data_IF_762090512793
#
_entry.id   IF_762090512793
#
_cell.length_a   1.000
_cell.length_b   1.000
_cell.length_c   1.000
_cell.angle_alpha   90.00
_cell.angle_beta   90.00
_cell.angle_gamma   90.00
#
_symmetry.space_group_name_H-M   'P 1'
#
loop_
_entity.id
_entity.type
_entity.pdbx_description
1 polymer ?
#
# COMPACT_ATOMS: atom_id res chain seq x y z
N UNK A 1 -26.75 -26.12 58.48
CA UNK A 1 -27.12 -27.10 56.98
C UNK A 1 -26.23 -26.53 55.90
N UNK A 2 -25.09 -27.10 55.71
CA UNK A 2 -24.14 -26.16 54.38
C UNK A 2 -25.15 -26.43 52.76
N UNK A 3 -24.98 -24.93 51.93
CA UNK A 3 -24.21 -25.89 50.60
C UNK A 3 -24.29 -24.30 50.25
N UNK A 4 -22.97 -24.02 49.41
CA UNK A 4 -22.13 -23.12 48.35
C UNK A 4 -22.44 -22.14 48.17
N UNK A 5 -21.69 -21.06 47.88
CA UNK A 5 -21.02 -20.22 47.31
C UNK A 5 -20.96 -20.55 45.36
N UNK A 6 -21.42 -19.51 44.25
CA UNK A 6 -20.79 -19.80 43.46
C UNK A 6 -21.16 -18.44 42.70
N UNK A 7 -19.84 -17.20 42.30
CA UNK A 7 -19.84 -16.27 41.73
C UNK A 7 -20.40 -16.57 40.22
N UNK A 8 -20.40 -15.57 39.19
CA UNK A 8 -20.73 -15.90 38.22
C UNK A 8 -20.39 -13.76 37.28
N UNK A 9 -19.24 -13.70 37.82
CA UNK A 9 -18.44 -12.79 36.99
C UNK A 9 -18.14 -13.01 35.95
N UNK A 10 -18.30 -12.99 34.50
CA UNK A 10 -17.71 -12.78 33.54
C UNK A 10 -18.00 -12.19 32.37
N UNK A 11 -18.00 -10.92 31.96
CA UNK A 11 -16.77 -10.36 31.28
C UNK A 11 -17.29 -10.22 29.68
N UNK A 12 -17.56 -9.27 29.00
CA UNK A 12 -16.98 -8.63 27.77
C UNK A 12 -16.86 -10.03 26.50
N UNK A 13 -17.70 -9.82 25.66
CA UNK A 13 -17.16 -10.33 24.24
C UNK A 13 -17.19 -9.18 23.59
N UNK A 14 -15.81 -8.90 23.75
CA UNK A 14 -14.79 -8.18 23.02
C UNK A 14 -14.79 -9.60 21.88
N UNK A 15 -15.30 -9.23 20.35
CA UNK A 15 -14.92 -9.59 19.17
C UNK A 15 -13.44 -9.25 18.72
N UNK A 16 -12.17 -9.42 19.59
CA UNK A 16 -11.32 -9.20 18.86
C UNK A 16 -11.21 -10.72 17.82
N UNK A 17 -10.08 -10.64 16.68
CA UNK A 17 -9.52 -11.63 16.24
C UNK A 17 -8.48 -12.50 17.82
N UNK A 18 -9.05 -13.86 17.52
CA UNK A 18 -8.35 -14.62 18.78
C UNK A 18 -7.21 -14.56 18.17
N UNK A 19 -5.89 -13.94 19.07
CA UNK A 19 -4.67 -13.81 19.27
C UNK A 19 -3.62 -15.46 18.85
N UNK A 20 -3.60 -15.51 17.24
CA UNK A 20 -2.85 -16.94 17.47
C UNK A 20 -3.30 -17.30 15.65
N UNK A 21 -3.87 -16.71 14.73
CA UNK A 21 -4.19 -17.01 13.30
C UNK A 21 -2.99 -16.71 12.62
N UNK A 22 -1.74 -17.59 12.39
CA UNK A 22 -0.39 -17.02 11.58
C UNK A 22 -0.84 -17.17 10.45
N UNK A 23 -0.54 -15.52 9.54
CA UNK A 23 -0.51 -15.28 8.66
C UNK A 23 -0.13 -16.21 7.19
N UNK A 24 0.56 -17.21 7.77
CA UNK A 24 0.54 -18.47 7.24
C UNK A 24 -0.50 -19.58 6.81
N UNK A 25 -1.52 -19.70 7.86
CA UNK A 25 -1.57 -20.25 7.77
C UNK A 25 -3.69 -20.03 7.76
N UNK A 26 -3.78 -18.48 6.79
CA UNK A 26 -5.00 -18.11 6.00
C UNK A 26 -5.43 -18.55 4.98
N UNK A 27 -6.22 -18.92 4.42
CA UNK A 27 -6.61 -18.21 2.53
C UNK A 27 -5.84 -17.40 2.25
N UNK A 28 -5.86 -17.47 0.63
CA UNK A 28 -5.13 -16.11 -0.26
C UNK A 28 -6.32 -15.22 0.02
N UNK A 29 -7.46 -15.08 -0.40
CA UNK A 29 -8.30 -14.35 -0.06
C UNK A 29 -8.22 -13.91 1.39
N UNK A 30 -8.84 -14.55 2.60
CA UNK A 30 -8.48 -14.33 4.14
C UNK A 30 -7.05 -12.95 4.11
N UNK A 31 -5.87 -14.20 3.90
CA UNK A 31 -4.50 -13.09 3.64
C UNK A 31 -5.01 -12.06 3.23
N UNK A 32 -5.31 -11.71 2.22
CA UNK A 32 -5.46 -10.32 1.48
C UNK A 32 -6.44 -9.51 2.10
N UNK A 33 -7.46 -9.83 2.71
CA UNK A 33 -8.66 -9.39 3.16
C UNK A 33 -7.95 -8.85 4.46
N UNK A 34 -7.12 -9.12 5.39
CA UNK A 34 -6.53 -9.10 6.40
C UNK A 34 -5.04 -8.01 6.22
N UNK A 35 -4.51 -7.86 5.23
CA UNK A 35 -4.01 -6.92 4.31
C UNK A 35 -4.37 -5.87 4.05
N UNK A 36 -5.61 -5.94 3.31
CA UNK A 36 -6.38 -5.08 2.75
C UNK A 36 -6.95 -4.11 3.71
N UNK A 37 -7.12 -4.95 5.55
CA UNK A 37 -7.99 -4.12 6.57
C UNK A 37 -7.29 -2.78 6.42
N UNK A 38 -8.49 -1.69 6.03
CA UNK A 38 -7.98 -0.43 6.66
C UNK A 38 -7.74 -0.67 8.23
N UNK A 39 -6.29 -0.01 8.95
CA UNK A 39 -6.38 -0.09 9.89
C UNK A 39 -7.63 -0.31 10.98
N UNK A 40 -7.17 -0.24 12.43
CA UNK A 40 -8.80 -0.70 13.18
C UNK A 40 -9.19 0.65 13.09
N UNK A 41 -8.93 1.91 12.90
CA UNK A 41 -9.81 3.18 12.86
C UNK A 41 -9.29 3.70 11.34
N UNK A 42 -9.96 4.11 10.95
CA UNK A 42 -9.95 5.90 10.37
C UNK A 42 -9.00 6.70 10.60
N UNK A 43 -7.79 6.50 9.53
CA UNK A 43 -6.85 7.53 9.74
C UNK A 43 -6.60 8.55 8.86
N UNK A 44 -5.92 9.60 9.48
CA UNK A 44 -5.19 10.34 7.96
C UNK A 44 -3.69 10.31 8.60
N UNK A 45 -2.55 10.32 7.72
CA UNK A 45 -1.06 10.49 7.72
C UNK A 45 -0.38 11.48 6.53
N UNK A 46 0.64 12.09 7.35
CA UNK A 46 1.09 12.99 6.27
C UNK A 46 2.96 12.43 5.90
N UNK A 47 3.12 12.16 4.96
CA UNK A 47 4.35 11.46 4.66
C UNK A 47 5.19 12.70 3.96
N UNK A 48 6.49 12.83 4.38
CA UNK A 48 7.58 13.79 3.54
C UNK A 48 8.58 12.44 2.85
N UNK A 49 8.77 13.09 1.93
CA UNK A 49 10.55 12.52 1.69
C UNK A 49 11.03 13.40 0.09
N UNK A 50 12.15 12.62 -0.39
CA UNK A 50 12.54 13.51 -1.80
C UNK A 50 13.08 12.03 -2.90
N UNK A 51 13.20 12.69 -3.66
CA UNK A 51 12.84 11.34 -4.74
C UNK A 51 13.85 12.12 -5.94
N UNK A 52 14.14 10.97 -6.44
CA UNK A 52 15.71 11.12 -7.61
C UNK A 52 14.82 9.77 -8.85
N UNK A 53 15.23 10.44 -10.04
CA UNK A 53 14.96 9.94 -11.20
C UNK A 53 16.47 10.08 -12.08
N UNK A 54 16.46 8.90 -12.58
CA UNK A 54 17.37 8.92 -13.53
C UNK A 54 16.69 7.78 -14.69
N UNK A 55 17.01 7.95 -15.99
CA UNK A 55 16.97 7.36 -17.00
C UNK A 55 18.17 7.48 -18.03
N UNK A 56 18.80 6.31 -18.61
CA UNK A 56 19.74 6.09 -19.81
C UNK A 56 19.65 7.30 -20.59
N UNK A 57 20.67 7.76 -20.71
CA UNK A 57 21.18 8.78 -21.45
C UNK A 57 20.41 10.09 -21.11
N UNK A 58 19.80 10.49 -19.61
CA UNK A 58 19.67 11.95 -19.53
C UNK A 58 20.12 12.00 -18.08
N UNK A 59 20.31 13.64 -17.88
CA UNK A 59 20.57 13.92 -16.92
C UNK A 59 19.59 13.41 -15.60
N UNK A 60 19.96 13.18 -14.25
CA UNK A 60 19.30 12.63 -13.18
C UNK A 60 18.82 14.17 -12.51
N UNK A 61 17.35 13.64 -12.60
CA UNK A 61 16.03 15.01 -11.59
C UNK A 61 15.67 14.22 -10.54
N UNK A 62 15.84 15.57 -9.79
CA UNK A 62 15.46 15.53 -8.07
C UNK A 62 14.17 16.01 -7.67
N UNK A 63 13.63 15.75 -6.78
CA UNK A 63 12.47 16.69 -6.01
C UNK A 63 11.73 16.24 -4.61
N UNK A 64 10.74 17.30 -4.54
CA UNK A 64 10.26 17.00 -3.20
C UNK A 64 9.14 16.32 -2.78
N UNK A 65 8.41 15.39 -1.72
CA UNK A 65 7.42 14.85 -2.14
C UNK A 65 6.96 15.03 -0.61
N UNK A 66 5.73 15.50 -0.82
CA UNK A 66 4.25 15.47 0.53
C UNK A 66 3.54 14.54 0.17
N UNK A 67 3.06 13.66 1.15
CA UNK A 67 1.96 12.63 0.74
C UNK A 67 1.34 13.02 1.89
N UNK A 68 -0.50 13.27 2.01
CA UNK A 68 -1.41 13.21 2.78
C UNK A 68 -2.18 12.14 2.24
N UNK A 69 -2.34 10.95 3.09
CA UNK A 69 -3.48 9.85 3.03
C UNK A 69 -4.15 10.02 3.83
N UNK A 70 -5.64 9.64 3.41
CA UNK A 70 -6.45 9.45 4.45
C UNK A 70 -7.52 7.78 4.00
N UNK A 71 -7.46 7.18 4.95
CA UNK A 71 -7.83 5.42 4.83
C UNK A 71 -9.38 5.74 5.50
N UNK A 72 -10.22 4.90 4.79
CA UNK A 72 -11.43 4.51 5.45
C UNK A 72 -11.37 2.84 5.27
N UNK A 73 -12.92 2.40 5.59
CA UNK A 73 -13.05 0.66 5.11
C UNK A 73 -13.28 0.66 3.30
N UNK A 74 -13.56 1.82 3.16
CA UNK A 74 -13.87 1.79 1.76
C UNK A 74 -13.84 2.92 0.56
N UNK A 75 -12.65 3.66 1.21
CA UNK A 75 -11.98 4.69 0.26
C UNK A 75 -10.78 4.89 0.61
N UNK A 76 -9.83 5.46 -0.22
CA UNK A 76 -8.30 6.14 0.01
C UNK A 76 -8.51 7.69 -0.85
N UNK A 77 -8.24 8.84 -0.32
CA UNK A 77 -8.30 10.04 -0.46
C UNK A 77 -6.41 9.95 -0.17
N UNK A 78 -5.72 10.56 -1.22
CA UNK A 78 -4.22 11.10 -1.28
C UNK A 78 -4.27 12.53 -2.10
N UNK A 79 -3.52 13.00 -1.31
CA UNK A 79 -3.12 14.30 -1.98
C UNK A 79 -1.68 14.44 -1.77
N UNK A 80 -1.04 14.32 -3.25
CA UNK A 80 0.53 14.59 -3.60
C UNK A 80 0.80 15.86 -3.84
N UNK A 81 1.88 16.54 -3.07
CA UNK A 81 2.57 17.38 -3.53
C UNK A 81 4.04 17.28 -4.09
N UNK A 82 4.34 17.53 -5.03
CA UNK A 82 5.59 17.25 -5.81
C UNK A 82 6.45 18.89 -5.71
N UNK A 83 7.45 19.12 -5.39
CA UNK A 83 8.42 20.39 -5.31
C UNK A 83 7.89 21.42 -5.22
N UNK A 84 6.45 21.51 -4.30
CA UNK A 84 5.77 22.21 -3.33
C UNK A 84 4.66 23.62 -4.79
N UNK A 85 4.88 22.71 -5.76
CA UNK A 85 4.18 23.27 -6.57
C UNK A 85 3.02 23.02 -7.33
N UNK A 86 3.23 21.21 -7.97
CA UNK A 86 1.99 20.44 -8.17
C UNK A 86 1.50 19.56 -7.47
N UNK A 87 0.05 19.99 -7.83
CA UNK A 87 -1.09 19.31 -6.10
C UNK A 87 -1.48 18.15 -7.05
N UNK A 88 -1.31 17.10 -7.04
CA UNK A 88 -2.30 15.62 -7.82
C UNK A 88 -3.08 15.15 -6.73
N UNK A 89 -4.86 15.22 -6.89
CA UNK A 89 -5.45 14.52 -6.13
C UNK A 89 -5.90 13.28 -6.34
N UNK A 90 -5.75 11.99 -5.90
CA UNK A 90 -6.09 10.28 -5.96
C UNK A 90 -6.93 10.18 -4.87
N UNK A 91 -8.03 9.72 -5.68
CA UNK A 91 -9.63 8.80 -5.25
C UNK A 91 -9.40 7.27 -5.26
N UNK A 92 -9.65 6.56 -4.63
CA UNK A 92 -9.71 4.99 -4.48
C UNK A 92 -10.56 5.04 -3.86
N UNK A 93 -12.05 4.42 -4.63
CA UNK A 93 -13.36 3.56 -3.84
C UNK A 93 -13.16 2.10 -3.86
N UNK A 94 -13.24 1.49 -2.97
CA UNK A 94 -13.24 -0.01 -3.09
C UNK A 94 -14.97 -0.68 -2.04
N UNK A 95 -15.83 -0.10 -2.09
CA UNK A 95 -17.48 -0.82 -0.90
C UNK A 95 -16.97 -2.37 -1.24
N UNK A 96 -17.42 -3.01 0.04
CA UNK A 96 -17.77 -4.37 -0.23
C UNK A 96 -18.71 -4.82 -1.40
N UNK A 97 -18.31 -5.47 -1.77
CA UNK A 97 -19.30 -5.97 -3.69
C UNK A 97 -19.01 -4.92 -4.26
N UNK A 98 -18.72 -3.48 -4.38
CA UNK A 98 -19.08 -3.40 -5.84
C UNK A 98 -17.65 -2.76 -6.44
N UNK A 99 -17.65 -2.98 -7.69
CA UNK A 99 -16.29 -2.49 -8.52
C UNK A 99 -15.36 -1.33 -8.00
N UNK A 100 -13.92 -1.77 -7.99
CA UNK A 100 -12.84 -0.27 -7.79
C UNK A 100 -13.37 0.76 -8.81
N UNK A 101 -12.91 1.84 -8.37
CA UNK A 101 -12.73 2.87 -9.00
C UNK A 101 -12.06 3.88 -8.50
N UNK A 102 -11.32 4.24 -9.49
CA UNK A 102 -10.09 4.81 -9.38
C UNK A 102 -10.39 6.15 -10.04
N UNK A 103 -9.73 7.87 -9.27
CA UNK A 103 -10.34 9.04 -9.71
C UNK A 103 -8.67 10.02 -9.32
N UNK A 104 -7.87 10.47 -10.99
CA UNK A 104 -7.04 11.15 -10.71
C UNK A 104 -7.50 12.58 -10.91
N UNK A 105 -7.06 13.96 -9.93
CA UNK A 105 -7.36 14.87 -10.33
C UNK A 105 -5.73 15.68 -10.60
N UNK A 106 -5.06 15.88 -11.83
CA UNK A 106 -3.96 16.63 -12.54
C UNK A 106 -3.91 18.35 -11.77
N UNK A 107 -2.73 18.94 -11.66
CA UNK A 107 -2.86 20.37 -11.63
C UNK A 107 -3.34 20.66 -12.62
N UNK A 108 -3.13 22.00 -12.73
CA UNK A 108 -3.45 22.97 -13.43
C UNK A 108 -3.34 24.53 -13.54
N UNK A 109 -2.05 25.24 -13.63
CA UNK A 109 -1.19 24.61 -15.13
C UNK A 109 -0.45 23.12 -14.04
N UNK A 110 0.17 22.05 -14.85
CA UNK A 110 1.18 20.87 -14.09
C UNK A 110 2.83 21.94 -14.21
N UNK A 111 3.44 22.41 -13.36
CA UNK A 111 4.97 22.64 -13.59
C UNK A 111 6.17 21.52 -13.78
N UNK A 112 6.63 21.57 -14.87
CA UNK A 112 7.56 20.40 -15.02
C UNK A 112 9.15 20.19 -14.35
N UNK A 113 9.26 19.00 -13.60
CA UNK A 113 9.21 18.38 -13.93
C UNK A 113 7.80 17.45 -12.67
N UNK A 114 6.73 16.80 -13.65
CA UNK A 114 5.65 16.36 -13.07
C UNK A 114 5.66 15.18 -12.06
N UNK A 115 4.91 14.42 -11.46
CA UNK A 115 4.46 12.87 -11.41
C UNK A 115 5.59 11.80 -12.10
N UNK A 116 4.47 11.81 -13.46
CA UNK A 116 5.24 11.23 -14.16
C UNK A 116 6.49 10.89 -14.83
N UNK A 117 7.00 12.20 -15.03
CA UNK A 117 8.17 12.48 -15.23
C UNK A 117 9.67 11.95 -14.57
N UNK A 118 9.28 11.54 -13.00
CA UNK A 118 9.66 10.46 -12.16
C UNK A 118 9.39 9.53 -12.12
N UNK A 119 8.37 8.96 -13.34
CA UNK A 119 8.09 7.58 -13.49
C UNK A 119 7.02 7.15 -12.38
N UNK A 120 6.93 7.64 -11.84
CA UNK A 120 5.67 7.40 -10.45
C UNK A 120 4.48 7.75 -11.04
N UNK A 121 3.08 6.80 -10.57
CA UNK A 121 1.61 6.76 -10.48
C UNK A 121 1.36 6.71 -8.88
N UNK A 122 0.14 7.94 -9.06
CA UNK A 122 -0.58 7.55 -7.23
C UNK A 122 -0.54 6.60 -6.64
N UNK A 123 -0.60 5.32 -7.53
CA UNK A 123 -1.00 3.97 -6.46
C UNK A 123 0.40 4.02 -6.41
N UNK A 124 1.89 4.29 -6.47
CA UNK A 124 2.98 3.77 -6.11
C UNK A 124 2.68 3.91 -4.93
N UNK A 125 2.42 5.32 -4.31
CA UNK A 125 2.88 6.12 -3.47
C UNK A 125 1.85 6.23 -2.25
N UNK A 126 0.53 5.30 -2.67
CA UNK A 126 -0.57 5.20 -1.84
C UNK A 126 -1.00 3.36 -1.76
N UNK A 127 -0.17 2.83 -2.50
CA UNK A 127 -0.20 1.51 -2.32
C UNK A 127 -1.72 1.19 -2.74
N UNK A 128 -2.44 1.89 -3.35
CA UNK A 128 -3.91 1.34 -3.78
C UNK A 128 -3.90 0.32 -4.76
N UNK A 129 -2.62 -0.13 -5.74
CA UNK A 129 -2.93 -1.18 -6.16
C UNK A 129 -3.10 -2.46 -5.27
N UNK A 130 -2.91 -2.45 -4.11
CA UNK A 130 -3.26 -3.59 -3.09
C UNK A 130 -4.71 -4.56 -3.46
N UNK A 131 -5.47 -3.07 -3.33
CA UNK A 131 -7.05 -3.03 -3.55
C UNK A 131 -7.33 -3.59 -5.00
N UNK A 132 -6.49 -3.86 -5.67
CA UNK A 132 -6.85 -4.71 -7.34
C UNK A 132 -7.54 -5.91 -7.09
N UNK A 133 -8.58 -6.38 -8.01
CA UNK A 133 -9.25 -7.43 -7.81
C UNK A 133 -8.16 -8.80 -7.88
N UNK A 134 -8.39 -9.82 -7.08
CA UNK A 134 -7.38 -10.84 -6.45
C UNK A 134 -8.07 -11.86 -7.82
N UNK A 135 -6.52 -12.28 -8.47
CA UNK A 135 -6.70 -12.95 -9.51
C UNK A 135 -6.51 -14.63 -8.82
N UNK A 136 -4.95 -14.71 -8.43
CA UNK A 136 -4.87 -15.59 -7.72
C UNK A 136 -3.48 -15.87 -6.78
N UNK A 137 -3.02 -16.63 -6.14
CA UNK A 137 -2.17 -16.69 -5.28
C UNK A 137 -1.05 -18.00 -6.24
N UNK A 138 0.25 -17.16 -6.36
CA UNK A 138 1.01 -17.93 -6.76
C UNK A 138 2.00 -18.61 -6.07
N UNK A 139 2.70 -19.32 -6.46
CA UNK A 139 3.83 -20.21 -5.72
C UNK A 139 4.40 -19.20 -4.65
N UNK A 140 4.57 -19.60 -3.66
CA UNK A 140 5.50 -18.66 -2.53
C UNK A 140 6.69 -19.01 -2.95
N UNK A 141 7.74 -17.92 -2.88
CA UNK A 141 8.75 -17.67 -3.41
C UNK A 141 9.83 -17.19 -2.06
N UNK A 142 11.30 -17.32 -1.79
CA UNK A 142 11.81 -16.25 -0.91
C UNK A 142 12.76 -15.02 -1.65
N UNK A 143 12.24 -13.76 -0.76
CA UNK A 143 12.95 -12.79 -1.24
C UNK A 143 13.68 -12.35 0.09
N UNK A 144 14.87 -11.82 0.22
CA UNK A 144 16.01 -11.52 0.82
C UNK A 144 15.87 -12.08 2.11
N UNK A 145 16.13 -13.44 1.79
CA UNK A 145 15.49 -14.53 3.26
C UNK A 145 14.63 -14.77 4.00
N UNK A 146 13.07 -14.29 3.06
CA UNK A 146 12.06 -14.19 3.95
C UNK A 146 10.81 -14.53 3.25
N UNK A 147 10.06 -15.36 3.95
CA UNK A 147 8.98 -16.34 2.79
C UNK A 147 8.16 -14.96 2.46
N UNK A 148 7.59 -15.84 1.23
CA UNK A 148 6.69 -14.37 0.59
C UNK A 148 5.31 -15.42 -0.20
N UNK A 149 4.25 -14.88 0.33
CA UNK A 149 3.17 -15.38 -0.63
C UNK A 149 2.96 -14.25 -1.84
N UNK A 150 2.76 -14.57 -2.66
CA UNK A 150 2.71 -13.63 -4.31
C UNK A 150 1.39 -13.87 -4.15
N UNK A 151 0.67 -12.60 -4.66
CA UNK A 151 -0.80 -12.37 -5.02
C UNK A 151 -0.62 -12.08 -6.20
N UNK A 152 -1.62 -12.16 -6.96
CA UNK A 152 -1.17 -11.46 -8.61
C UNK A 152 -2.79 -10.61 -8.35
N UNK A 153 -3.16 -9.73 -9.23
CA UNK A 153 -4.05 -8.62 -8.57
C UNK A 153 -3.92 -8.29 -10.15
N UNK A 154 -5.38 -8.13 -10.31
CA UNK A 154 -6.02 -7.61 -11.95
C UNK A 154 -6.37 -6.12 -12.22
N UNK A 155 -5.73 -4.95 -12.79
CA UNK A 155 -5.97 -3.30 -12.81
C UNK A 155 -7.76 -3.24 -13.01
N UNK A 156 -8.39 -2.66 -12.30
CA UNK A 156 -9.89 -2.57 -12.59
C UNK A 156 -10.37 -2.19 -13.86
N UNK A 157 -9.42 -1.14 -14.69
CA UNK A 157 -10.19 -1.04 -15.94
C UNK A 157 -9.12 -1.44 -16.66
N UNK A 158 -8.63 -3.02 -16.22
CA UNK A 158 -8.08 -3.66 -17.44
C UNK A 158 -6.88 -3.49 -18.16
N UNK A 159 -5.82 -2.78 -17.36
CA UNK A 159 -4.73 -1.84 -17.90
C UNK A 159 -3.54 -2.82 -17.69
N UNK A 160 -3.38 -4.09 -17.53
CA UNK A 160 -2.86 -5.14 -17.54
C UNK A 160 -3.03 -5.94 -15.63
N UNK A 161 -2.11 -6.35 -15.16
CA UNK A 161 -1.70 -6.69 -13.72
C UNK A 161 -0.65 -6.67 -12.73
N UNK A 162 -0.63 -6.68 -11.46
CA UNK A 162 0.52 -6.52 -10.62
C UNK A 162 0.20 -8.12 -9.82
N UNK A 163 1.66 -8.49 -9.61
CA UNK A 163 2.34 -9.24 -8.46
C UNK A 163 2.66 -8.65 -7.58
N UNK A 164 1.98 -8.94 -6.58
CA UNK A 164 2.63 -7.99 -4.88
C UNK A 164 3.24 -9.46 -4.15
N UNK A 165 4.28 -9.43 -3.55
CA UNK A 165 4.78 -10.09 -2.79
C UNK A 165 4.78 -9.55 -1.23
N UNK A 166 3.73 -10.43 -0.55
CA UNK A 166 3.81 -9.71 1.01
C UNK A 166 5.42 -11.22 1.41
N UNK A 167 5.20 -10.69 2.88
CA UNK A 167 6.16 -11.32 3.63
C UNK A 167 4.89 -12.16 4.54
N UNK A 168 5.17 -13.55 4.08
CA UNK A 168 4.28 -14.78 4.80
C UNK A 168 4.09 -14.57 6.14
N UNK A 169 4.61 -13.96 7.06
CA UNK A 169 4.45 -13.77 8.45
C UNK A 169 3.96 -12.44 8.91
N UNK A 170 4.49 -11.53 8.05
CA UNK A 170 3.75 -10.27 8.94
C UNK A 170 2.60 -9.24 7.80
N UNK A 171 2.30 -9.88 6.77
CA UNK A 171 1.67 -9.66 5.88
C UNK A 171 2.16 -8.27 4.70
N UNK A 172 3.59 -8.09 4.99
CA UNK A 172 3.95 -6.56 4.39
C UNK A 172 4.20 -6.68 3.11
N UNK A 173 4.02 -5.98 2.21
CA UNK A 173 3.95 -5.96 0.83
C UNK A 173 5.53 -5.77 0.68
N UNK A 174 6.51 -6.36 0.58
CA UNK A 174 7.64 -6.40 -0.29
C UNK A 174 8.72 -5.79 -1.15
N UNK A 175 7.62 -6.49 -2.75
CA UNK A 175 7.94 -6.08 -3.94
C UNK A 175 6.83 -5.95 -4.60
N UNK A 176 6.72 -5.41 -5.33
CA UNK A 176 5.06 -5.34 -6.70
C UNK A 176 6.01 -5.14 -7.49
N UNK A 177 5.45 -6.23 -9.09
CA UNK A 177 6.03 -6.13 -10.12
C UNK A 177 4.79 -5.91 -11.10
N UNK A 178 4.58 -4.87 -12.36
CA UNK A 178 3.08 -5.11 -13.19
C UNK A 178 4.22 -5.67 -14.57
N UNK A 179 3.07 -6.26 -14.94
CA UNK A 179 2.83 -6.60 -16.42
C UNK A 179 1.58 -5.96 -17.26
N UNK A 180 2.15 -5.73 -18.54
CA UNK A 180 0.81 -5.40 -19.28
C UNK A 180 0.42 -6.83 -19.46
N UNK A 181 -1.03 -6.74 -20.25
CA UNK A 181 -2.04 -7.66 -20.68
C UNK A 181 -1.12 -8.62 -21.34
N UNK A 182 -1.27 -10.07 -21.40
CA UNK A 182 -0.11 -11.14 -22.44
C UNK A 182 1.10 -11.03 -21.77
N UNK A 183 1.72 -9.93 -21.17
CA UNK A 183 3.03 -10.22 -21.42
C UNK A 183 3.38 -11.13 -19.90
N UNK A 184 4.30 -11.42 -20.33
CA UNK A 184 5.50 -12.57 -18.88
C UNK A 184 6.48 -11.73 -18.42
N UNK A 185 6.86 -11.13 -18.98
CA UNK A 185 8.01 -9.86 -18.37
C UNK A 185 7.11 -8.71 -17.36
N UNK A 186 8.03 -8.18 -16.07
CA UNK A 186 7.45 -7.16 -15.76
C UNK A 186 7.88 -6.18 -16.81
N UNK A 187 6.92 -4.86 -16.82
CA UNK A 187 7.75 -3.78 -17.76
C UNK A 187 7.72 -2.88 -16.42
N UNK A 188 8.17 -3.18 -15.74
CA UNK A 188 8.40 -2.35 -14.15
C UNK A 188 8.36 -2.73 -12.91
N UNK A 189 8.91 -2.58 -11.61
CA UNK A 189 9.07 -2.94 -10.31
C UNK A 189 9.23 -2.41 -9.40
N UNK A 190 8.48 -2.43 -8.29
CA UNK A 190 8.81 -1.60 -7.21
C UNK A 190 9.28 -2.52 -5.82
N UNK A 191 10.22 -2.03 -5.29
CA UNK A 191 10.52 -2.41 -4.38
C UNK A 191 10.76 -1.89 -2.89
N UNK A 192 9.91 -2.06 -1.90
CA UNK A 192 10.00 -1.59 -0.15
C UNK A 192 10.77 -1.86 0.68
N UNK A 193 11.52 -0.91 1.32
CA UNK A 193 12.64 -0.95 2.28
C UNK A 193 11.96 -0.13 3.59
N UNK A 194 12.75 -1.19 4.90
CA UNK A 194 12.68 -0.15 5.97
C UNK A 194 11.00 -0.10 6.58
N UNK A 195 10.60 -0.94 6.23
CA UNK A 195 9.00 -1.55 6.53
C UNK A 195 8.80 -1.28 8.34
N UNK A 196 8.42 -0.63 8.82
CA UNK A 196 7.65 -0.49 9.93
C UNK A 196 6.37 -0.24 10.10
N UNK A 197 5.62 -1.52 11.24
CA UNK A 197 4.06 -1.44 11.77
C UNK A 197 4.06 -0.58 12.84
N UNK A 198 2.87 0.62 12.26
CA UNK A 198 2.61 1.54 13.78
C UNK A 198 1.19 0.74 14.39
N UNK A 199 1.44 1.67 15.99
CA UNK A 199 0.38 0.38 16.80
C UNK A 199 -0.69 0.72 16.14
N UNK A 200 -1.48 1.42 15.47
CA UNK A 200 -2.99 1.49 14.38
C UNK A 200 -3.16 0.74 13.22
N UNK A 201 -1.96 -0.22 13.18
CA UNK A 201 -1.60 -1.26 12.41
C UNK A 201 -1.19 -0.84 10.73
N UNK A 202 -0.75 0.56 10.72
CA UNK A 202 0.36 0.66 9.32
C UNK A 202 0.89 0.67 9.07
N UNK A 203 1.25 0.24 7.66
CA UNK A 203 3.02 0.02 7.51
C UNK A 203 3.24 1.24 7.04
N UNK A 204 4.93 1.82 7.33
CA UNK A 204 5.12 2.60 6.71
C UNK A 204 6.59 2.08 6.19
N UNK A 205 7.08 2.96 5.13
CA UNK A 205 8.26 1.94 4.36
C UNK A 205 9.24 3.40 4.73
N UNK A 206 10.32 3.27 4.87
CA UNK A 206 11.15 4.65 4.55
C UNK A 206 12.06 4.46 3.33
N UNK A 207 12.18 3.75 2.20
CA UNK A 207 12.19 4.02 0.91
C UNK A 207 11.21 2.81 -0.16
N UNK A 208 11.20 3.45 -1.00
CA UNK A 208 11.02 2.66 -2.33
C UNK A 208 12.00 3.03 -3.63
N UNK A 209 12.34 1.75 -4.28
CA UNK A 209 12.89 1.76 -5.32
C UNK A 209 12.11 1.24 -6.61
N UNK A 210 11.82 2.43 -7.66
CA UNK A 210 11.30 1.74 -8.78
C UNK A 210 12.07 1.35 -9.66
N UNK A 211 12.29 0.62 -10.79
CA UNK A 211 13.29 0.42 -11.78
C UNK A 211 12.20 0.06 -12.99
N UNK A 212 12.45 0.44 -14.50
CA UNK A 212 12.04 -0.06 -15.30
C UNK A 212 12.87 0.06 -16.43
N UNK A 213 12.87 -0.40 -17.76
CA UNK A 213 13.03 -0.42 -18.64
C UNK A 213 14.02 0.82 -19.13
N UNK A 214 15.31 1.04 -19.25
CA UNK A 214 16.51 2.14 -18.56
C UNK A 214 16.11 3.60 -17.95
N UNK A 215 15.43 2.88 -16.92
CA UNK A 215 14.81 4.18 -15.92
C UNK A 215 14.93 3.43 -14.23
N UNK A 216 15.66 3.76 -13.74
CA UNK A 216 15.10 3.92 -12.14
C UNK A 216 14.44 5.38 -10.98
N UNK A 217 13.75 4.97 -10.47
CA UNK A 217 13.25 6.09 -9.43
C UNK A 217 13.64 5.60 -7.97
N UNK A 218 14.22 6.57 -7.23
CA UNK A 218 14.29 5.92 -5.78
C UNK A 218 13.40 7.31 -5.08
N UNK A 219 12.54 6.87 -3.89
CA UNK A 219 11.79 7.58 -3.04
C UNK A 219 12.29 7.36 -1.90
N UNK A 220 13.11 8.38 -0.64
CA UNK A 220 13.01 8.56 0.16
C UNK A 220 12.69 8.81 1.53
N UNK A 221 11.85 8.25 2.15
CA UNK A 221 10.60 9.24 2.97
C UNK A 221 11.41 9.87 4.35
N UNK A 222 11.55 10.92 4.70
CA UNK A 222 11.95 11.60 5.43
C UNK A 222 11.70 11.73 6.92
N UNK A 223 9.92 11.50 6.54
CA UNK A 223 9.08 12.15 8.36
C UNK A 223 7.39 11.43 7.94
N UNK A 224 7.29 10.85 8.82
CA UNK A 224 5.96 10.23 9.02
C UNK A 224 4.73 10.60 9.91
N UNK A 225 4.02 11.31 10.21
CA UNK A 225 2.93 11.18 10.88
C UNK A 225 1.75 10.64 10.89
N UNK A 226 0.83 9.66 11.13
CA UNK A 226 -0.30 9.14 11.60
C UNK A 226 -1.30 10.19 12.73
N UNK A 227 -2.20 10.47 12.44
CA UNK A 227 -3.67 10.73 13.14
C UNK A 227 -4.48 9.85 13.18
N UNK A 228 -5.72 10.14 14.31
CA UNK A 228 -6.53 9.12 14.29
C UNK A 228 -7.36 10.56 13.47
N UNK A 229 -8.23 10.33 13.01
CA UNK A 229 -9.55 11.20 12.18
C UNK A 229 -10.13 11.51 13.41
N UNK A 230 -10.53 12.79 13.79
CA UNK A 230 -11.22 13.13 15.23
C UNK A 230 -10.53 13.73 16.41
N UNK A 231 -9.24 13.61 16.22
CA UNK A 231 -8.27 13.75 17.54
C UNK A 231 -8.22 15.46 17.46
N UNK A 232 -8.42 16.39 17.48
CA UNK A 232 -7.85 17.61 17.97
C UNK A 232 -7.09 17.02 19.36
#
# INVERSE_FOLDING_TARGET
>A
MRITVTSLWLLWLCLGLPAGLKASTLSAEQFLAEVRRPLTQDVWGEITGRLTHQRVGQARVSGDLRLRISFSSSSLHAQIVLNDKNVYGFVQKHPPGEPLSCKLSLPEPEEKPGLFDFGLEPEDLSFSFLYWDFIAELPSQKSRMRNCRIMRLAHPDNKGQVEVWFDAEYGFPLLAKWYKEEQKKPWRSLEMKGAKKYENGLWFVKEMRLDGDGWKTRVIFDFASLKDIGSQ
#
